data_IF_639463038439
#
_entry.id   IF_639463038439
#
_cell.length_a   1.000
_cell.length_b   1.000
_cell.length_c   1.000
_cell.angle_alpha   90.00
_cell.angle_beta   90.00
_cell.angle_gamma   90.00
#
_symmetry.space_group_name_H-M   'P 1'
#
loop_
_entity.id
_entity.type
_entity.pdbx_description
1 polymer ?
#
# COMPACT_ATOMS: atom_id res chain seq x y z
N UNK A 1 -17.56 36.46 -6.99
CA UNK A 1 -17.97 35.12 -6.94
C UNK A 1 -16.92 34.75 -7.94
N UNK A 2 -17.51 34.92 -9.42
CA UNK A 2 -16.76 34.09 -10.18
C UNK A 2 -15.61 34.55 -10.76
N UNK A 3 -15.00 35.89 -10.19
CA UNK A 3 -13.56 36.25 -10.08
C UNK A 3 -12.51 35.19 -9.06
N UNK A 4 -13.18 34.88 -7.98
CA UNK A 4 -12.25 34.21 -6.85
C UNK A 4 -12.26 33.03 -7.39
N UNK A 5 -13.11 32.22 -8.05
CA UNK A 5 -13.04 30.79 -8.73
C UNK A 5 -11.89 30.88 -9.89
N UNK A 6 -11.75 31.99 -10.80
CA UNK A 6 -10.72 31.91 -11.43
C UNK A 6 -9.48 32.14 -11.29
N UNK A 7 -9.13 32.57 -9.69
CA UNK A 7 -7.93 33.10 -9.09
C UNK A 7 -7.26 31.50 -8.46
N UNK A 8 -8.74 30.59 -8.19
CA UNK A 8 -8.04 29.13 -7.22
C UNK A 8 -7.11 28.51 -8.27
N UNK A 9 -6.30 28.22 -7.83
CA UNK A 9 -4.95 27.12 -8.88
C UNK A 9 -5.32 25.90 -8.39
N UNK A 10 -6.05 25.21 -9.62
CA UNK A 10 -6.52 24.09 -9.39
C UNK A 10 -5.34 22.54 -9.36
N UNK A 11 -4.42 23.01 -9.60
CA UNK A 11 -2.73 22.21 -9.98
C UNK A 11 -3.09 21.52 -8.94
N UNK A 12 -2.82 21.82 -7.42
CA UNK A 12 -2.72 21.31 -6.26
C UNK A 12 -3.60 20.29 -6.37
N UNK A 13 -5.24 20.25 -6.42
CA UNK A 13 -5.78 19.29 -6.67
C UNK A 13 -5.67 18.36 -7.32
N UNK A 14 -5.46 18.74 -8.58
CA UNK A 14 -5.44 17.86 -9.92
C UNK A 14 -4.37 17.03 -8.94
N UNK A 15 -3.02 17.56 -8.87
CA UNK A 15 -2.45 16.63 -8.34
C UNK A 15 -2.46 15.72 -7.54
N UNK A 16 -2.90 15.97 -6.61
CA UNK A 16 -3.14 15.23 -4.95
C UNK A 16 -4.21 13.68 -5.60
N UNK A 17 -5.22 14.44 -6.28
CA UNK A 17 -6.44 13.61 -7.54
C UNK A 17 -5.44 12.43 -7.80
N UNK A 18 -4.23 12.32 -8.62
CA UNK A 18 -3.67 11.80 -9.31
C UNK A 18 -2.82 11.16 -8.67
N UNK A 19 -2.62 11.13 -7.70
CA UNK A 19 -1.56 10.76 -6.68
C UNK A 19 -2.14 9.61 -5.73
N UNK A 20 -3.27 10.12 -5.08
CA UNK A 20 -4.19 9.41 -4.63
C UNK A 20 -4.74 7.88 -5.37
N UNK A 21 -4.94 8.47 -6.64
CA UNK A 21 -5.62 7.29 -7.63
C UNK A 21 -4.71 6.48 -7.84
N UNK A 22 -2.86 7.10 -8.00
CA UNK A 22 -2.06 5.98 -8.44
C UNK A 22 -1.59 4.80 -7.02
N UNK A 23 -1.57 5.66 -6.14
CA UNK A 23 -1.53 5.08 -4.84
C UNK A 23 -1.87 4.27 -4.25
N UNK A 24 -3.57 4.14 -4.59
CA UNK A 24 -4.58 3.30 -4.05
C UNK A 24 -4.34 2.29 -5.41
N UNK A 25 -4.56 2.26 -6.68
CA UNK A 25 -4.62 1.30 -7.56
C UNK A 25 -2.89 0.65 -6.88
N UNK A 26 -2.25 1.09 -6.77
CA UNK A 26 -0.81 0.23 -6.50
C UNK A 26 -1.26 -0.68 -5.26
N UNK A 27 -2.03 -0.12 -4.12
CA UNK A 27 -2.06 -0.28 -2.97
C UNK A 27 -2.90 -1.99 -2.72
N UNK A 28 -4.40 -1.86 -3.95
CA UNK A 28 -5.05 -2.39 -4.19
C UNK A 28 -4.66 -4.09 -4.27
N UNK A 29 -3.76 -3.79 -5.72
CA UNK A 29 -3.36 -4.93 -5.99
C UNK A 29 -2.16 -5.82 -5.71
N UNK A 30 -1.19 -5.25 -5.08
CA UNK A 30 -0.26 -5.18 -3.83
C UNK A 30 -1.05 -6.26 -2.67
N UNK A 31 -1.77 -5.34 -2.33
CA UNK A 31 -2.61 -5.64 -0.98
C UNK A 31 -3.37 -7.23 -1.39
N UNK A 32 -4.19 -7.60 -2.20
CA UNK A 32 -4.55 -8.78 -2.71
C UNK A 32 -3.77 -9.55 -3.00
N UNK A 33 -2.63 -9.58 -3.82
CA UNK A 33 -1.62 -9.97 -4.24
C UNK A 33 -0.58 -10.83 -2.89
N UNK A 34 -0.40 -9.86 -1.92
CA UNK A 34 0.33 -10.18 -0.50
C UNK A 34 -1.09 -11.09 0.19
N UNK A 35 -2.30 -10.70 0.20
CA UNK A 35 -2.81 -11.32 1.00
C UNK A 35 -3.27 -12.92 0.82
N UNK A 36 -3.38 -13.28 -0.71
CA UNK A 36 -3.19 -14.65 -1.14
C UNK A 36 -2.32 -15.05 -0.89
N UNK A 37 -0.75 -14.80 -1.39
CA UNK A 37 -0.09 -15.36 -0.68
C UNK A 37 0.61 -16.17 0.63
N UNK A 38 -0.11 -14.90 1.58
CA UNK A 38 0.12 -15.84 2.68
C UNK A 38 -0.71 -15.89 3.32
N UNK A 39 -2.00 -16.52 2.67
CA UNK A 39 -2.99 -17.32 2.98
C UNK A 39 -2.31 -18.93 2.40
N UNK A 40 -2.33 -18.51 1.50
CA UNK A 40 -0.97 -20.24 0.48
C UNK A 40 -0.23 -20.62 1.90
N UNK A 41 0.11 -19.83 2.66
CA UNK A 41 1.67 -20.05 3.48
C UNK A 41 1.64 -21.03 4.54
N UNK A 42 2.44 -21.30 5.15
CA UNK A 42 2.07 -22.29 6.43
C UNK A 42 2.10 -21.37 7.58
N UNK A 43 1.24 -21.62 8.98
CA UNK A 43 0.94 -20.98 9.83
C UNK A 43 2.01 -20.25 10.55
N UNK A 44 3.43 -20.38 11.00
CA UNK A 44 4.30 -20.03 11.24
C UNK A 44 4.38 -18.79 10.26
N UNK A 45 5.21 -19.40 9.37
CA UNK A 45 6.04 -18.14 7.91
C UNK A 45 4.57 -17.35 7.46
N UNK A 46 3.36 -17.94 7.87
CA UNK A 46 2.22 -16.24 7.88
C UNK A 46 2.12 -15.33 8.46
N UNK A 47 2.55 -16.13 9.92
CA UNK A 47 2.70 -14.90 11.15
C UNK A 47 3.30 -14.21 11.11
N UNK A 48 4.53 -14.36 10.92
CA UNK A 48 5.57 -13.80 10.85
C UNK A 48 6.03 -12.68 9.44
N UNK A 49 5.05 -12.97 8.33
CA UNK A 49 5.26 -12.17 7.51
C UNK A 49 4.24 -11.06 7.41
N UNK A 50 2.97 -11.55 7.99
CA UNK A 50 1.94 -11.01 8.48
C UNK A 50 2.47 -9.51 9.50
N UNK A 51 3.04 -10.11 10.32
CA UNK A 51 3.55 -9.13 11.21
C UNK A 51 4.25 -8.07 10.09
N UNK A 52 5.35 -8.45 9.35
CA UNK A 52 6.33 -7.52 9.04
C UNK A 52 5.41 -6.69 7.94
N UNK A 53 4.02 -7.20 7.12
CA UNK A 53 3.84 -6.29 5.73
C UNK A 53 2.78 -5.40 6.91
N UNK A 54 2.38 -5.74 8.42
CA UNK A 54 1.35 -4.94 9.14
C UNK A 54 2.44 -3.80 9.93
N UNK A 55 3.68 -4.10 9.88
CA UNK A 55 4.49 -3.21 10.48
C UNK A 55 4.26 -1.37 9.93
N UNK A 56 3.93 -0.99 8.82
CA UNK A 56 3.87 0.11 8.68
C UNK A 56 2.80 0.72 9.23
N UNK A 57 1.32 -0.03 9.64
CA UNK A 57 0.67 0.80 9.93
C UNK A 57 0.43 1.21 11.48
N UNK A 58 1.68 0.26 12.11
CA UNK A 58 1.96 0.70 13.98
C UNK A 58 2.72 1.82 14.01
N UNK A 59 3.27 2.09 13.20
CA UNK A 59 4.58 3.19 13.07
C UNK A 59 3.69 4.42 12.78
N UNK A 60 3.86 5.93 13.27
CA UNK A 60 3.29 7.03 13.06
C UNK A 60 3.75 7.55 11.63
N UNK A 61 2.96 7.74 11.14
CA UNK A 61 3.04 8.26 9.74
C UNK A 61 4.23 9.30 9.23
N UNK A 62 4.60 9.98 10.29
CA UNK A 62 5.59 11.04 10.49
C UNK A 62 6.90 9.88 10.16
N UNK A 63 6.91 9.20 11.40
CA UNK A 63 8.39 7.78 11.50
C UNK A 63 8.39 7.42 10.00
N UNK A 64 7.01 7.28 10.06
CA UNK A 64 7.15 6.29 8.48
C UNK A 64 7.71 6.77 7.27
N UNK A 65 7.21 8.32 7.11
CA UNK A 65 7.64 8.89 6.07
C UNK A 65 9.22 9.20 6.35
N UNK A 66 9.43 9.85 7.42
CA UNK A 66 11.01 9.44 7.80
C UNK A 66 12.02 8.69 7.15
N UNK A 67 11.48 7.53 7.52
CA UNK A 67 12.41 6.17 7.29
C UNK A 67 12.46 5.78 5.69
N UNK A 68 11.31 6.61 5.25
CA UNK A 68 11.66 6.12 3.71
C UNK A 68 12.07 7.45 3.01
N UNK A 69 12.01 8.40 3.74
CA UNK A 69 12.98 9.78 3.03
C UNK A 69 14.63 9.38 3.23
N UNK A 70 14.82 8.61 4.28
CA UNK A 70 16.21 8.19 4.65
C UNK A 70 16.71 7.34 3.55
N UNK A 71 15.90 6.12 3.26
CA UNK A 71 16.01 5.08 2.49
C UNK A 71 16.28 5.28 1.24
N UNK A 72 15.51 6.42 0.47
CA UNK A 72 15.34 7.34 -0.95
C UNK A 72 16.36 7.98 -0.92
N UNK A 73 16.73 8.74 -0.27
CA UNK A 73 17.61 9.95 0.16
C UNK A 73 19.26 9.66 -1.21
N UNK A 74 19.46 10.32 -1.75
CA UNK A 74 20.21 10.19 -2.57
C UNK A 74 21.84 10.52 -1.85
N UNK A 75 21.64 10.60 -0.83
CA UNK A 75 23.02 10.29 0.26
C UNK A 75 23.46 9.15 0.41
N UNK A 76 22.35 8.19 0.32
CA UNK A 76 22.43 6.62 0.65
C UNK A 76 22.55 5.68 -0.33
N UNK A 77 23.25 4.76 -0.08
CA UNK A 77 23.83 3.95 -1.15
C UNK A 77 22.41 3.28 -2.07
N UNK A 78 21.28 3.16 -1.66
CA UNK A 78 19.76 2.32 -2.40
C UNK A 78 19.49 3.66 -3.21
N UNK A 79 19.11 4.62 -2.41
CA UNK A 79 19.18 6.42 -3.34
C UNK A 79 20.14 6.29 -4.19
N UNK A 80 20.99 6.64 -4.41
CA UNK A 80 22.15 6.65 -5.40
C UNK A 80 22.18 5.92 -6.29
N UNK A 81 22.12 4.47 -5.96
CA UNK A 81 22.05 3.40 -7.16
C UNK A 81 20.76 3.70 -7.69
N UNK A 82 19.87 3.75 -7.41
CA UNK A 82 18.42 4.02 -7.93
C UNK A 82 18.98 5.48 -9.11
N UNK A 83 19.39 6.38 -8.84
CA UNK A 83 19.75 7.94 -9.56
C UNK A 83 20.95 6.96 -10.79
N UNK A 84 21.56 6.54 -10.26
CA UNK A 84 22.44 6.32 -10.80
C UNK A 84 22.37 4.85 -12.16
N UNK A 85 21.60 4.04 -11.92
CA UNK A 85 21.24 2.84 -12.54
C UNK A 85 19.94 3.51 -13.67
N UNK A 86 19.10 3.95 -12.93
CA UNK A 86 17.44 4.24 -13.92
C UNK A 86 17.27 5.88 -13.97
N UNK A 87 18.29 6.41 -13.27
CA UNK A 87 17.73 8.05 -13.48
C UNK A 87 16.50 8.54 -13.03
N UNK A 88 15.89 7.76 -11.80
CA UNK A 88 14.92 7.89 -11.42
C UNK A 88 15.23 8.34 -9.90
N UNK A 89 14.97 9.96 -9.66
CA UNK A 89 14.98 10.83 -8.45
C UNK A 89 13.74 10.38 -7.92
N UNK A 90 13.41 10.23 -6.72
CA UNK A 90 12.31 9.76 -5.92
C UNK A 90 11.98 10.83 -5.12
N UNK A 91 13.08 11.35 -4.35
CA UNK A 91 13.22 12.63 -3.32
C UNK A 91 12.29 13.83 -3.54
N UNK A 92 11.34 14.42 -3.14
CA UNK A 92 10.47 15.74 -3.53
C UNK A 92 9.97 15.35 -4.81
N UNK A 93 10.24 14.73 -5.52
CA UNK A 93 8.89 14.38 -6.76
C UNK A 93 7.57 13.83 -6.59
N UNK A 94 7.09 13.58 -7.88
CA UNK A 94 5.55 13.19 -8.15
C UNK A 94 5.26 11.80 -7.27
N UNK A 95 6.34 11.20 -7.81
CA UNK A 95 6.52 9.47 -7.91
C UNK A 95 6.73 9.07 -6.20
N UNK A 96 7.51 9.73 -5.80
CA UNK A 96 8.16 9.76 -4.28
C UNK A 96 6.71 9.71 -3.47
N UNK A 97 5.79 11.01 -3.72
CA UNK A 97 4.90 11.07 -2.94
C UNK A 97 3.41 9.80 -3.41
N UNK A 98 3.69 9.30 -4.27
CA UNK A 98 2.64 8.26 -4.90
C UNK A 98 3.45 6.95 -3.96
N UNK A 99 4.94 6.65 -3.70
CA UNK A 99 5.41 5.77 -3.00
C UNK A 99 4.91 5.42 -1.54
N UNK A 100 5.34 6.57 -1.41
CA UNK A 100 4.81 7.08 0.01
C UNK A 100 3.35 6.93 0.16
N UNK A 101 2.24 7.45 -0.13
CA UNK A 101 1.18 7.14 -0.24
C UNK A 101 0.65 5.63 -0.15
N UNK A 102 1.22 5.11 -1.19
CA UNK A 102 0.89 3.34 -1.31
C UNK A 102 1.68 2.67 -0.32
N UNK A 103 3.07 3.06 0.27
CA UNK A 103 3.26 2.53 1.98
C UNK A 103 2.16 2.09 2.46
N UNK A 104 1.93 3.67 3.20
CA UNK A 104 0.97 4.08 4.32
C UNK A 104 -0.69 3.09 3.61
N UNK A 105 -0.69 3.04 2.45
CA UNK A 105 -2.16 2.32 2.13
C UNK A 105 -1.94 0.83 1.80
N UNK A 106 -0.72 0.37 1.95
CA UNK A 106 -1.15 -1.00 1.76
C UNK A 106 -1.00 -1.53 2.90
N UNK A 107 -0.71 -1.60 3.89
CA UNK A 107 -1.24 -2.30 5.23
C UNK A 107 -2.92 -2.74 5.58
N UNK A 108 -3.48 -1.38 5.41
CA UNK A 108 -4.97 -1.41 5.59
C UNK A 108 -5.27 -2.42 4.15
N UNK A 109 -4.91 -2.00 3.21
CA UNK A 109 -5.47 -2.62 1.98
C UNK A 109 -5.59 -4.34 1.93
N UNK A 110 -4.18 -4.99 2.73
CA UNK A 110 -3.71 -6.24 2.73
C UNK A 110 -4.35 -6.59 3.78
N UNK A 111 -4.85 -6.32 4.72
CA UNK A 111 -5.96 -6.92 6.31
C UNK A 111 -7.34 -6.79 5.39
N UNK A 112 -8.04 -5.73 5.17
CA UNK A 112 -9.11 -5.80 4.51
C UNK A 112 -9.17 -7.11 3.42
N UNK A 113 -8.36 -6.95 2.24
CA UNK A 113 -8.18 -8.12 1.20
C UNK A 113 -8.02 -9.54 2.11
N UNK A 114 -7.35 -9.59 3.46
CA UNK A 114 -7.28 -10.76 3.87
C UNK A 114 -8.59 -11.78 4.71
N UNK A 115 -9.50 -10.11 5.15
CA UNK A 115 -10.29 -10.34 6.21
C UNK A 115 -11.07 -11.10 5.34
N UNK A 116 -11.69 -10.45 3.82
CA UNK A 116 -12.59 -10.77 2.96
C UNK A 116 -12.19 -12.26 2.24
N UNK A 117 -11.36 -12.49 2.01
CA UNK A 117 -10.52 -14.18 2.04
C UNK A 117 -11.12 -15.20 2.93
N UNK A 118 -10.96 -14.79 4.11
CA UNK A 118 -10.88 -15.43 5.03
C UNK A 118 -12.36 -16.15 5.49
N UNK A 119 -13.41 -14.93 5.44
CA UNK A 119 -14.67 -14.85 5.33
C UNK A 119 -15.21 -15.65 4.46
N UNK A 120 -14.96 -15.80 2.85
CA UNK A 120 -15.48 -16.53 1.85
C UNK A 120 -15.09 -18.05 2.33
N UNK A 121 -13.84 -18.46 2.67
CA UNK A 121 -12.95 -19.34 3.39
C UNK A 121 -14.03 -20.49 4.37
N UNK A 122 -15.04 -19.68 5.13
CA UNK A 122 -15.89 -20.00 6.42
C UNK A 122 -17.37 -20.26 5.61
N UNK A 123 -17.80 -19.29 4.99
CA UNK A 123 -18.94 -19.77 4.58
C UNK A 123 -19.05 -20.94 3.62
N UNK A 124 -17.90 -21.09 2.71
CA UNK A 124 -17.74 -22.84 2.02
C UNK A 124 -18.10 -23.45 2.67
N UNK A 125 -16.89 -23.74 3.84
CA UNK A 125 -17.13 -24.84 4.71
C UNK A 125 -18.53 -24.94 5.48
N UNK A 126 -19.05 -23.81 5.52
CA UNK A 126 -20.74 -23.92 6.34
C UNK A 126 -21.68 -24.36 5.12
N UNK A 127 -21.39 -24.16 3.98
CA UNK A 127 -22.11 -25.06 2.79
C UNK A 127 -21.87 -26.11 2.69
N UNK A 128 -20.96 -27.19 2.94
CA UNK A 128 -20.65 -28.58 2.79
C UNK A 128 -20.78 -29.21 4.03
N UNK A 129 -20.90 -28.20 5.42
CA UNK A 129 -21.55 -29.00 6.09
C UNK A 129 -22.65 -28.91 6.51
N UNK A 130 -23.89 -28.22 5.63
CA UNK A 130 -25.03 -27.82 5.53
C UNK A 130 -26.21 -28.93 4.70
N UNK A 131 -25.20 -29.90 3.63
CA UNK A 131 -25.25 -30.08 2.75
C UNK A 131 -26.06 -32.10 3.17
N UNK A 132 -27.22 -32.16 3.81
CA UNK A 132 -27.69 -33.46 3.76
C UNK A 132 -26.91 -34.12 3.04
N UNK A 133 -25.76 -35.10 3.17
CA UNK A 133 -25.59 -36.37 2.34
C UNK A 133 -26.86 -37.09 2.16
N UNK A 134 -27.51 -37.13 1.31
CA UNK A 134 -28.37 -38.60 0.73
C UNK A 134 -27.35 -39.33 -0.31
#
# INVERSE_FOLDING_TARGET
>A
MSEFLAEINWSPLWISLKTGFAATVIAFFLGIFFARLVMKMKPVSRGILDGILTMPLVLPPTVAGFILLLLFSLRRPFGAFLLDNFDIKIVQTWKGCVIAASVIAFPLMYRNARAAFEQVDVNLSLIHISEPTR
#
